data_IF_257792220460
#
_entry.id   IF_257792220460
#
_cell.length_a   1.000
_cell.length_b   1.000
_cell.length_c   1.000
_cell.angle_alpha   90.00
_cell.angle_beta   90.00
_cell.angle_gamma   90.00
#
_symmetry.space_group_name_H-M   'P 1'
#
loop_
_entity.id
_entity.type
_entity.pdbx_description
1 polymer ?
#
# COMPACT_ATOMS: atom_id res chain seq x y z
N UNK A 1 0.81 -7.93 -26.79
CA UNK A 1 0.91 -8.61 -24.90
C UNK A 1 2.31 -9.27 -24.55
N UNK A 2 2.42 -7.77 -24.83
CA UNK A 2 4.22 -7.46 -23.78
C UNK A 2 3.94 -6.87 -23.26
N UNK A 3 3.30 -6.16 -21.91
CA UNK A 3 2.87 -5.37 -21.05
C UNK A 3 2.45 -6.39 -19.24
N UNK A 4 3.03 -7.20 -19.18
CA UNK A 4 2.72 -7.91 -18.25
C UNK A 4 3.91 -8.53 -17.46
N UNK A 5 4.93 -8.33 -18.02
CA UNK A 5 5.85 -8.29 -16.76
C UNK A 5 6.80 -7.30 -16.58
N UNK A 6 6.15 -5.84 -16.94
CA UNK A 6 6.78 -4.95 -16.17
C UNK A 6 6.18 -4.44 -15.09
N UNK A 7 4.83 -4.68 -15.46
CA UNK A 7 3.64 -4.05 -14.41
C UNK A 7 3.29 -4.61 -13.08
N UNK A 8 3.75 -5.40 -12.79
CA UNK A 8 3.90 -6.87 -12.25
C UNK A 8 4.89 -6.67 -10.88
N UNK A 9 5.94 -6.17 -11.57
CA UNK A 9 7.65 -6.09 -10.85
C UNK A 9 7.30 -4.42 -10.19
N UNK A 10 6.58 -3.44 -11.24
CA UNK A 10 6.09 -2.39 -10.64
C UNK A 10 5.58 -2.14 -8.98
N UNK A 11 4.25 -3.29 -9.60
CA UNK A 11 3.53 -3.24 -8.78
C UNK A 11 4.00 -4.06 -7.24
N UNK A 12 4.59 -5.31 -7.32
CA UNK A 12 5.54 -5.21 -6.02
C UNK A 12 6.55 -4.34 -5.77
N UNK A 13 7.13 -3.43 -6.44
CA UNK A 13 8.11 -2.63 -5.81
C UNK A 13 7.15 -1.53 -4.96
N UNK A 14 6.14 -1.23 -5.68
CA UNK A 14 4.86 -0.19 -5.08
C UNK A 14 4.52 -0.74 -3.89
N UNK A 15 4.14 -1.74 -3.74
CA UNK A 15 3.64 -2.47 -2.81
C UNK A 15 4.85 -2.57 -1.78
N UNK A 16 5.50 -2.95 -1.87
CA UNK A 16 6.63 -2.73 -0.45
C UNK A 16 6.89 -1.37 -0.05
N UNK A 17 7.03 -0.47 -0.83
CA UNK A 17 7.24 0.91 -0.39
C UNK A 17 5.49 1.24 0.44
N UNK A 18 4.29 1.19 -0.47
CA UNK A 18 3.27 1.25 0.87
C UNK A 18 3.52 0.67 2.05
N UNK A 19 4.16 -0.88 2.08
CA UNK A 19 3.94 -1.64 3.26
C UNK A 19 4.66 -0.72 4.00
N UNK A 20 5.93 -0.47 3.92
CA UNK A 20 6.81 0.72 4.44
C UNK A 20 6.16 1.97 5.09
N UNK A 21 5.37 2.73 4.28
CA UNK A 21 5.02 3.93 4.12
C UNK A 21 3.27 3.81 5.51
N UNK A 22 2.76 2.67 5.15
CA UNK A 22 1.45 2.31 5.55
C UNK A 22 1.66 1.50 7.04
N UNK A 23 2.94 1.00 7.01
CA UNK A 23 3.47 -0.16 8.42
C UNK A 23 2.67 0.57 10.19
N UNK A 24 2.69 2.07 10.23
CA UNK A 24 2.40 2.45 11.55
C UNK A 24 0.94 2.40 11.51
N UNK A 25 0.28 2.60 10.39
CA UNK A 25 -1.62 2.01 10.08
C UNK A 25 -1.94 0.77 10.48
N UNK A 26 -1.10 0.20 9.83
CA UNK A 26 -1.20 -1.40 9.53
C UNK A 26 -1.06 -2.07 10.88
N UNK A 27 0.02 -1.33 11.86
CA UNK A 27 0.05 -2.34 13.38
C UNK A 27 -1.02 -1.53 14.37
N UNK A 28 -1.35 -0.61 14.00
CA UNK A 28 -2.07 0.15 14.86
C UNK A 28 -3.35 -0.69 14.73
N UNK A 29 -3.89 -0.80 13.36
CA UNK A 29 -5.20 -1.68 13.25
C UNK A 29 -5.20 -3.18 13.80
N UNK A 30 -4.14 -3.69 13.67
CA UNK A 30 -3.25 -4.94 14.25
C UNK A 30 -3.57 -5.23 15.62
N UNK A 31 -2.95 -3.76 16.52
CA UNK A 31 -3.40 -3.78 17.88
C UNK A 31 -4.63 -3.92 18.38
N UNK A 32 -5.85 -3.04 17.37
CA UNK A 32 -7.14 -3.20 17.83
C UNK A 32 -7.79 -4.25 17.70
N UNK A 33 -7.36 -4.94 16.58
CA UNK A 33 -7.84 -6.02 16.01
C UNK A 33 -7.60 -7.30 16.52
N UNK A 34 -5.96 -7.59 17.10
CA UNK A 34 -5.68 -8.58 18.32
C UNK A 34 -6.98 -8.66 19.17
N UNK A 35 -7.12 -7.75 19.97
CA UNK A 35 -8.37 -7.59 21.24
C UNK A 35 -9.63 -8.27 20.99
N UNK A 36 -10.05 -8.00 19.75
CA UNK A 36 -11.80 -7.57 19.36
C UNK A 36 -11.82 -8.43 18.38
N UNK A 37 -12.25 -9.62 17.55
CA UNK A 37 -13.00 -10.73 16.47
C UNK A 37 -14.35 -9.95 16.41
N UNK A 38 -15.39 -9.70 17.39
CA UNK A 38 -16.65 -9.42 17.35
C UNK A 38 -16.75 -7.87 17.04
N UNK A 39 -16.25 -7.17 18.12
CA UNK A 39 -16.35 -5.73 17.98
C UNK A 39 -15.37 -5.20 16.27
N UNK A 40 -14.41 -5.77 16.28
CA UNK A 40 -13.31 -5.13 15.04
C UNK A 40 -14.10 -3.85 14.07
N UNK A 41 -15.00 -4.54 13.33
CA UNK A 41 -15.51 -3.42 12.36
C UNK A 41 -16.35 -2.31 12.74
N UNK A 42 -16.55 -2.04 14.05
CA UNK A 42 -17.62 -0.84 14.97
C UNK A 42 -15.76 -0.54 15.56
N UNK A 43 -15.62 -0.34 16.64
CA UNK A 43 -14.20 0.27 17.30
C UNK A 43 -13.00 0.07 16.75
N UNK A 44 -12.35 -0.72 15.61
CA UNK A 44 -11.49 -0.48 15.04
C UNK A 44 -11.92 -0.02 13.33
N UNK A 45 -13.15 0.75 13.05
CA UNK A 45 -12.96 1.48 11.97
C UNK A 45 -12.96 2.76 11.34
N UNK A 46 -12.32 3.08 12.46
CA UNK A 46 -11.08 4.13 12.02
C UNK A 46 -9.21 3.76 11.60
N UNK A 47 -8.36 3.62 12.36
CA UNK A 47 -7.65 2.35 12.15
C UNK A 47 -7.69 1.73 10.51
N UNK A 48 -9.03 1.17 10.40
CA UNK A 48 -9.34 0.50 9.08
C UNK A 48 -9.10 1.32 7.99
N UNK A 49 -10.23 2.19 8.38
CA UNK A 49 -10.15 3.59 7.62
C UNK A 49 -8.84 3.84 6.71
N UNK A 50 -7.90 4.50 8.14
CA UNK A 50 -6.69 4.94 7.44
C UNK A 50 -5.42 4.30 6.79
N UNK A 51 -5.46 3.01 7.18
CA UNK A 51 -4.90 2.03 6.64
C UNK A 51 -5.38 1.56 4.95
N UNK A 52 -6.79 1.78 5.03
CA UNK A 52 -7.24 1.63 3.70
C UNK A 52 -6.73 2.96 2.91
N UNK A 53 -6.46 3.85 3.35
CA UNK A 53 -7.12 5.24 2.75
C UNK A 53 -5.09 5.60 2.21
N UNK A 54 -4.61 5.38 3.22
CA UNK A 54 -2.91 4.82 2.77
C UNK A 54 -2.69 4.00 1.52
N UNK A 55 -3.76 3.02 1.78
CA UNK A 55 -2.78 1.83 0.22
C UNK A 55 -3.74 2.52 -0.87
N UNK A 56 -4.70 2.84 -0.80
CA UNK A 56 -5.59 3.52 -1.79
C UNK A 56 -5.13 4.86 -2.79
N UNK A 57 -4.22 5.14 -1.62
CA UNK A 57 -3.26 6.57 -1.94
C UNK A 57 -2.18 5.77 -3.03
N UNK A 58 -1.89 4.94 -2.58
CA UNK A 58 -0.67 4.31 -3.15
C UNK A 58 -1.22 3.93 -4.65
N UNK A 59 -2.36 3.11 -4.87
CA UNK A 59 -3.30 2.53 -5.99
C UNK A 59 -3.58 3.64 -6.62
N UNK A 60 -3.92 5.12 -6.48
CA UNK A 60 -4.53 6.31 -7.20
C UNK A 60 -3.84 6.34 -8.59
N UNK A 61 -4.45 6.34 -9.76
CA UNK A 61 -3.96 6.47 -11.06
C UNK A 61 -3.09 7.58 -11.31
N UNK A 62 -3.03 8.71 -10.01
CA UNK A 62 -2.20 9.76 -10.15
C UNK A 62 -0.97 9.73 -9.63
N UNK A 63 -1.19 8.68 -8.93
CA UNK A 63 0.85 8.41 -8.14
C UNK A 63 1.33 7.41 -8.76
N UNK A 64 0.36 6.52 -9.42
CA UNK A 64 0.96 5.43 -10.44
C UNK A 64 1.80 5.93 -10.82
N UNK A 65 1.77 7.10 -11.92
CA UNK A 65 2.19 7.75 -13.09
C UNK A 65 3.87 8.06 -12.43
N UNK A 66 3.99 8.74 -11.29
CA UNK A 66 4.84 9.22 -10.31
C UNK A 66 6.06 8.14 -9.99
N UNK A 67 5.29 7.06 -9.67
CA UNK A 67 5.86 5.98 -9.04
C UNK A 67 6.37 5.06 -9.87
N UNK A 68 5.86 5.02 -11.15
CA UNK A 68 6.32 4.37 -12.23
C UNK A 68 7.85 5.37 -12.99
N UNK A 69 7.80 6.55 -12.89
CA UNK A 69 8.74 7.49 -13.36
C UNK A 69 10.16 7.22 -12.13
N UNK A 70 10.13 7.15 -11.07
CA UNK A 70 10.53 6.96 -9.62
C UNK A 70 11.34 5.34 -10.46
N UNK A 71 10.42 4.40 -10.56
CA UNK A 71 10.63 2.72 -10.84
C UNK A 71 11.79 2.64 -11.57
N UNK A 72 11.46 3.43 -12.69
CA UNK A 72 11.90 3.93 -14.32
C UNK A 72 13.47 4.40 -14.20
N UNK A 73 13.54 4.90 -13.09
CA UNK A 73 14.96 6.04 -12.34
C UNK A 73 15.54 4.53 -11.41
N UNK A 74 14.96 4.01 -10.70
CA UNK A 74 15.91 3.50 -9.93
C UNK A 74 16.50 2.03 -10.90
N UNK A 75 15.54 1.33 -11.91
CA UNK A 75 16.20 0.52 -13.08
C UNK A 75 17.14 0.96 -13.92
N UNK A 76 16.81 1.81 -14.55
CA UNK A 76 17.91 2.80 -15.27
C UNK A 76 19.50 2.87 -15.10
N UNK A 77 19.33 2.66 -13.58
CA UNK A 77 20.53 3.73 -12.89
C UNK A 77 21.40 2.24 -12.60
N UNK A 78 20.97 0.93 -12.63
CA UNK A 78 21.84 -0.23 -12.50
C UNK A 78 22.07 -0.90 -13.67
#
# INVERSE_FOLDING_TARGET
MADELDVDDLKAWMYEKAKLQCSPLVKAFLECAQDRTISLAWTCRPEHKAMKQCMEGFYRKANFKKYKEEYLRTVKSK
#
